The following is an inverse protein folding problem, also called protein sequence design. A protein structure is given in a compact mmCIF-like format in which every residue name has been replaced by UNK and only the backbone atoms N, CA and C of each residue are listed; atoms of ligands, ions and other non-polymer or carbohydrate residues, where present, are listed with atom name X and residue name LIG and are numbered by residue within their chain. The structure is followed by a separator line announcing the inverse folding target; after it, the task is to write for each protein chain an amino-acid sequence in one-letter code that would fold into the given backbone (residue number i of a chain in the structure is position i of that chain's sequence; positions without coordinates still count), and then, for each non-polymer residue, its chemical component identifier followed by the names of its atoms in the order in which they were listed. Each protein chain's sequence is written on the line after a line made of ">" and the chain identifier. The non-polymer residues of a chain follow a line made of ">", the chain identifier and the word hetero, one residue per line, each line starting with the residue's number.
data_IF_532410409840
#
_entry.id   IF_532410409840
#
_cell.length_a   1.000
_cell.length_b   1.000
_cell.length_c   1.000
_cell.angle_alpha   90.00
_cell.angle_beta   90.00
_cell.angle_gamma   90.00
#
_symmetry.space_group_name_H-M   'P 1'
#
loop_
_entity.id
_entity.type
_entity.pdbx_description
1 polymer ?
#
# COMPACT_ATOMS: atom_id res chain seq x y z
N UNK A 1 -20.44 2.79 8.64
CA UNK A 1 -18.72 3.32 8.73
C UNK A 1 -18.78 3.89 10.33
N UNK A 2 -19.42 4.44 11.11
CA UNK A 2 -19.53 4.85 12.56
C UNK A 2 -19.25 3.21 13.55
N UNK A 3 -19.64 2.15 12.71
CA UNK A 3 -19.23 0.95 13.77
C UNK A 3 -17.90 0.30 14.24
N UNK A 4 -17.10 0.46 12.97
CA UNK A 4 -15.80 0.27 13.08
C UNK A 4 -14.92 0.73 13.76
N UNK A 5 -14.78 2.42 13.99
CA UNK A 5 -14.23 2.82 15.37
C UNK A 5 -14.43 2.82 16.59
N UNK A 6 -16.30 2.58 16.74
CA UNK A 6 -16.67 2.48 17.92
C UNK A 6 -16.27 1.10 18.49
N UNK A 7 -16.35 -0.03 17.45
CA UNK A 7 -15.68 -1.30 18.06
C UNK A 7 -14.43 -1.32 17.93
N UNK A 8 -13.53 -0.70 17.64
CA UNK A 8 -11.99 -0.29 18.08
C UNK A 8 -11.62 0.47 19.31
N UNK A 9 -12.81 1.01 19.74
CA UNK A 9 -12.74 1.92 20.78
C UNK A 9 -12.78 1.88 22.07
N UNK A 10 -14.12 0.71 21.98
CA UNK A 10 -14.62 0.06 23.18
C UNK A 10 -13.57 -1.57 23.26
N UNK A 11 -12.48 -1.47 22.85
CA UNK A 11 -11.79 -2.28 23.51
C UNK A 11 -12.50 -4.05 23.23
N UNK A 12 -13.53 -4.37 22.56
CA UNK A 12 -13.75 -5.86 22.42
C UNK A 12 -12.51 -6.67 21.71
N UNK A 13 -12.33 -6.10 20.69
CA UNK A 13 -11.06 -6.94 20.06
C UNK A 13 -10.00 -6.98 21.06
N UNK A 14 -9.13 -8.39 21.20
CA UNK A 14 -7.94 -8.32 21.47
C UNK A 14 -6.55 -8.84 20.76
N UNK A 15 -7.25 -9.43 19.53
CA UNK A 15 -6.52 -9.90 18.23
C UNK A 15 -5.62 -8.97 17.54
N UNK A 16 -4.26 -9.17 17.43
CA UNK A 16 -3.47 -7.73 17.08
C UNK A 16 -3.43 -7.82 15.51
N UNK A 17 -3.83 -8.68 14.78
CA UNK A 17 -4.27 -8.82 13.54
C UNK A 17 -5.44 -8.30 13.22
N UNK A 18 -6.24 -8.84 13.73
CA UNK A 18 -7.85 -8.14 13.49
C UNK A 18 -7.28 -6.30 13.70
N UNK A 19 -7.02 -5.91 15.13
CA UNK A 19 -6.66 -4.79 15.23
C UNK A 19 -6.43 -4.26 14.33
N UNK A 20 -5.16 -4.70 13.12
CA UNK A 20 -4.22 -4.26 11.92
C UNK A 20 -5.46 -4.02 11.18
N UNK A 21 -6.14 -4.87 10.82
CA UNK A 21 -7.04 -4.89 9.83
C UNK A 21 -8.21 -3.75 10.13
N UNK A 22 -8.40 -3.37 11.17
CA UNK A 22 -9.70 -2.83 11.62
C UNK A 22 -8.78 -1.22 11.19
N UNK A 23 -7.74 -0.39 11.88
CA UNK A 23 -7.32 -0.18 11.81
C UNK A 23 -6.78 0.35 10.56
N UNK A 24 -6.56 -0.60 9.58
CA UNK A 24 -6.27 -0.01 7.83
C UNK A 24 -7.46 0.37 6.90
N UNK A 25 -8.72 0.10 7.65
CA UNK A 25 -9.86 0.40 7.01
C UNK A 25 -10.29 2.00 7.79
N UNK A 26 -9.47 2.26 8.51
CA UNK A 26 -10.07 3.48 9.36
C UNK A 26 -9.11 4.27 9.07
N UNK A 27 -7.80 4.05 7.85
CA UNK A 27 -6.91 5.15 7.41
C UNK A 27 -7.90 5.74 6.17
N UNK A 28 -9.05 5.01 5.94
CA UNK A 28 -9.73 5.83 4.72
C UNK A 28 -10.25 6.96 5.24
N UNK A 29 -10.99 6.52 6.23
CA UNK A 29 -11.43 7.69 7.43
C UNK A 29 -10.77 9.36 7.12
N UNK A 30 -11.26 10.47 6.27
CA UNK A 30 -10.93 11.37 6.19
C UNK A 30 -12.00 12.60 6.88
N UNK A 31 -11.90 13.76 7.86
CA UNK A 31 -12.78 15.01 8.35
C UNK A 31 -11.79 15.50 8.31
N UNK A 32 -12.20 16.96 7.58
CA UNK A 32 -11.55 18.60 7.58
C UNK A 32 -11.09 18.57 9.02
N UNK A 33 -12.04 18.02 10.03
CA UNK A 33 -11.97 18.55 11.78
C UNK A 33 -9.97 17.69 12.13
N UNK A 34 -9.93 16.56 11.56
CA UNK A 34 -9.01 15.53 12.16
C UNK A 34 -8.49 15.28 10.40
N UNK A 35 -7.57 15.96 10.09
CA UNK A 35 -6.66 15.88 8.69
C UNK A 35 -5.98 15.00 8.86
N UNK A 36 -5.49 14.68 9.46
CA UNK A 36 -4.50 13.66 10.41
C UNK A 36 -4.89 12.13 10.90
N UNK A 37 -6.33 11.92 10.73
CA UNK A 37 -6.23 10.39 11.51
C UNK A 37 -6.15 9.87 10.91
N UNK A 38 -5.96 9.56 9.21
CA UNK A 38 -5.78 8.43 8.35
C UNK A 38 -4.30 7.80 8.86
N UNK A 39 -3.03 9.19 9.05
CA UNK A 39 -1.80 8.62 9.62
C UNK A 39 -1.84 8.02 10.75
N UNK A 40 -2.41 8.92 11.98
CA UNK A 40 -2.29 7.78 12.96
C UNK A 40 -3.25 6.49 13.27
N UNK A 41 -4.26 6.21 12.21
CA UNK A 41 -4.82 4.97 12.03
C UNK A 41 -3.65 3.81 11.34
N UNK A 42 -2.85 4.30 10.61
CA UNK A 42 -2.02 4.06 9.63
C UNK A 42 -0.50 3.54 10.68
N UNK A 43 -0.67 4.40 12.06
CA UNK A 43 0.58 3.98 12.95
C UNK A 43 0.07 3.17 13.70
N UNK A 44 -0.91 3.12 13.97
CA UNK A 44 -2.39 1.85 14.76
C UNK A 44 -1.84 0.88 14.19
N UNK A 45 -2.22 0.59 12.76
CA UNK A 45 -2.07 -0.33 11.92
C UNK A 45 -0.86 -1.26 11.59
N UNK A 46 0.03 -0.58 11.79
CA UNK A 46 1.56 -0.82 11.70
C UNK A 46 1.92 -1.37 12.84
N UNK A 47 1.49 -1.27 13.85
CA UNK A 47 1.96 -1.45 15.59
C UNK A 47 1.44 -2.80 15.54
N UNK A 48 0.33 -2.59 15.01
CA UNK A 48 -0.57 -4.42 15.54
C UNK A 48 -0.24 -4.99 14.35
N UNK A 49 0.11 -5.06 13.20
CA UNK A 49 0.56 -5.82 12.64
C UNK A 49 1.96 -6.63 12.91
N UNK A 50 3.30 -5.88 13.00
CA UNK A 50 4.40 -5.70 14.19
C UNK A 50 4.04 -6.78 15.23
N UNK A 51 2.96 -6.63 16.27
CA UNK A 51 2.44 -7.56 17.45
C UNK A 51 2.58 -8.66 16.67
N UNK A 52 1.58 -8.84 15.51
CA UNK A 52 0.88 -10.15 14.62
C UNK A 52 1.60 -10.41 14.09
N UNK A 53 3.13 -10.57 13.63
CA UNK A 53 4.58 -11.30 13.17
C UNK A 53 3.74 -10.96 11.92
N UNK A 54 3.16 -10.05 11.12
CA UNK A 54 2.94 -10.14 9.60
C UNK A 54 3.80 -9.59 8.94
N UNK A 55 4.33 -8.87 9.50
CA UNK A 55 5.83 -8.30 8.72
C UNK A 55 6.74 -9.61 8.45
N UNK A 56 6.79 -10.59 8.95
CA UNK A 56 7.51 -11.91 9.11
C UNK A 56 7.12 -13.02 8.06
N UNK A 57 6.37 -12.68 6.85
CA UNK A 57 5.25 -13.12 6.25
C UNK A 57 6.03 -14.74 5.92
N UNK A 58 7.62 -14.31 5.78
CA UNK A 58 8.62 -15.15 4.52
C UNK A 58 8.83 -16.28 5.85
N UNK A 59 8.97 -16.51 7.13
CA UNK A 59 9.10 -17.04 8.37
C UNK A 59 8.79 -18.50 8.15
N UNK A 60 9.74 -19.47 8.29
CA UNK A 60 9.42 -20.93 8.15
C UNK A 60 8.67 -21.08 9.24
N UNK A 61 8.00 -22.54 9.12
CA UNK A 61 7.58 -23.16 10.19
C UNK A 61 5.56 -22.45 9.31
N UNK A 62 5.05 -21.21 9.32
CA UNK A 62 4.11 -21.20 8.69
C UNK A 62 3.02 -22.25 8.00
N UNK A 63 1.89 -22.18 7.90
CA UNK A 63 0.90 -22.40 6.81
C UNK A 63 1.09 -21.38 5.75
N UNK A 64 0.46 -21.73 4.73
CA UNK A 64 0.55 -21.54 3.76
C UNK A 64 -0.45 -20.04 3.67
N UNK A 65 -2.02 -20.28 3.71
CA UNK A 65 -2.49 -19.43 4.25
C UNK A 65 -2.53 -18.46 4.92
N UNK A 66 -1.77 -18.83 6.19
CA UNK A 66 -1.10 -17.48 7.06
C UNK A 66 -0.17 -16.51 6.58
N UNK A 67 0.90 -16.83 6.01
CA UNK A 67 1.89 -16.83 5.05
C UNK A 67 1.40 -15.41 3.98
N UNK A 68 0.25 -15.96 3.44
CA UNK A 68 -0.47 -15.27 1.97
C UNK A 68 -1.14 -14.39 2.57
N UNK A 69 -2.07 -14.19 3.99
CA UNK A 69 -2.77 -13.41 5.02
C UNK A 69 -1.74 -12.62 5.57
N UNK A 70 -0.54 -12.35 5.93
CA UNK A 70 0.06 -11.45 6.37
C UNK A 70 0.74 -10.59 5.66
N UNK A 71 1.60 -11.67 4.18
CA UNK A 71 1.70 -10.79 3.19
C UNK A 71 0.61 -9.88 2.73
N UNK A 72 -0.39 -10.14 2.89
CA UNK A 72 -1.94 -9.41 2.17
C UNK A 72 -1.94 -8.10 3.17
N UNK A 73 -2.15 -8.34 4.30
CA UNK A 73 -2.11 -7.31 5.42
C UNK A 73 -0.47 -6.51 5.23
N UNK A 74 0.48 -6.53 5.35
CA UNK A 74 1.41 -6.35 5.34
C UNK A 74 1.74 -5.18 3.97
N UNK A 75 1.29 -5.49 3.19
CA UNK A 75 1.59 -5.02 1.70
C UNK A 75 0.43 -3.87 1.22
N UNK A 76 -0.72 -4.30 1.96
CA UNK A 76 -1.94 -3.18 2.33
C UNK A 76 -1.56 -1.98 3.02
N UNK A 77 -0.75 -1.68 4.02
CA UNK A 77 -0.10 -1.50 4.78
C UNK A 77 0.85 -0.32 4.36
N UNK A 78 2.38 -0.96 3.39
CA UNK A 78 2.98 -0.63 3.36
C UNK A 78 2.47 0.29 1.74
N UNK A 79 1.26 0.25 1.16
CA UNK A 79 0.89 0.64 -0.10
C UNK A 79 0.35 1.49 0.23
N UNK A 80 -0.48 1.81 1.82
CA UNK A 80 -1.43 3.05 2.33
C UNK A 80 -0.55 3.61 2.68
N UNK A 81 1.10 3.45 3.46
CA UNK A 81 1.84 4.49 3.61
C UNK A 81 2.32 5.18 2.62
N UNK A 82 2.55 4.80 1.58
CA UNK A 82 2.96 5.70 0.19
C UNK A 82 2.05 6.80 0.31
N UNK A 83 0.53 6.21 -0.16
CA UNK A 83 -0.33 6.93 -0.69
C UNK A 83 -0.66 8.03 0.07
N UNK A 84 -0.67 7.55 1.70
CA UNK A 84 -0.75 9.20 3.00
C UNK A 84 0.31 10.17 2.70
N UNK A 85 1.50 9.43 2.77
CA UNK A 85 2.80 10.23 2.71
C UNK A 85 2.87 11.16 1.14
N UNK A 86 2.23 10.97 0.03
CA UNK A 86 1.97 11.43 -1.12
C UNK A 86 0.55 12.26 -0.58
N UNK A 87 0.01 12.17 -0.35
CA UNK A 87 -1.30 12.91 0.05
C UNK A 87 -1.05 14.00 0.97
N UNK A 88 -0.12 13.80 1.90
CA UNK A 88 -0.08 14.46 3.13
C UNK A 88 1.11 15.56 3.63
N UNK A 89 2.06 15.16 2.71
CA UNK A 89 3.74 15.67 2.69
C UNK A 89 4.19 14.96 4.05
N UNK A 90 4.04 14.04 4.49
CA UNK A 90 4.69 13.82 5.68
C UNK A 90 5.70 12.68 5.54
N UNK A 91 6.84 12.36 6.71
CA UNK A 91 7.32 11.18 6.05
C UNK A 91 6.69 9.82 6.49
N UNK A 92 7.16 9.24 5.63
CA UNK A 92 7.15 7.60 5.44
C UNK A 92 7.17 7.14 7.21
N UNK A 93 5.96 5.68 7.07
CA UNK A 93 6.34 5.18 8.76
C UNK A 93 6.75 3.77 8.59
N UNK A 94 6.45 3.57 7.27
CA UNK A 94 7.04 2.01 7.28
C UNK A 94 9.10 2.37 6.44
N UNK A 95 9.74 2.91 6.89
CA UNK A 95 11.02 3.54 6.36
C UNK A 95 11.78 2.19 5.85
N UNK A 96 12.91 2.45 4.81
CA UNK A 96 13.53 1.41 4.36
C UNK A 96 14.83 0.55 4.85
N UNK A 97 15.08 1.25 5.84
CA UNK A 97 15.41 0.70 7.45
C UNK A 97 14.66 -0.07 8.06
N UNK A 98 13.49 -0.50 8.06
CA UNK A 98 12.20 -0.80 9.14
C UNK A 98 12.27 -2.02 8.15
N UNK A 99 12.09 -2.01 7.01
CA UNK A 99 11.70 -2.96 6.00
C UNK A 99 12.11 -3.53 4.70
N UNK A 100 12.77 -3.94 3.86
CA UNK A 100 13.42 -4.88 2.79
C UNK A 100 12.67 -4.68 1.52
N UNK A 101 12.39 -3.89 1.15
CA UNK A 101 11.50 -3.39 0.08
C UNK A 101 12.08 -3.89 -1.29
N UNK A 102 13.09 -4.69 -1.47
CA UNK A 102 13.40 -5.85 -2.07
C UNK A 102 12.89 -6.91 -2.14
N UNK A 103 11.81 -7.01 -1.40
CA UNK A 103 11.14 -8.68 -1.08
C UNK A 103 9.62 -8.22 -2.03
N UNK A 104 9.77 -9.75 -2.60
CA UNK A 104 8.26 -9.67 -4.01
C UNK A 104 7.00 -9.03 -3.64
N UNK A 105 6.97 -8.07 -4.68
CA UNK A 105 5.10 -7.64 -3.81
C UNK A 105 4.48 -8.81 -4.10
N UNK A 106 3.25 -8.40 -3.43
CA UNK A 106 1.79 -9.35 -3.46
C UNK A 106 1.63 -9.64 -4.71
N UNK A 107 1.28 -10.93 -4.98
CA UNK A 107 1.11 -11.54 -6.55
C UNK A 107 -0.65 -11.78 -6.22
N UNK A 108 -0.72 -12.46 -7.50
CA UNK A 108 -2.38 -12.53 -7.74
C UNK A 108 -2.85 -14.34 -6.66
N UNK A 109 -1.26 -15.12 -6.44
CA UNK A 109 -1.31 -16.16 -5.82
C UNK A 109 -1.58 -16.02 -4.58
N UNK A 110 -0.88 -15.48 -4.06
CA UNK A 110 -1.36 -14.46 -2.70
C UNK A 110 -2.70 -14.30 -2.29
N UNK A 111 -3.30 -14.31 -3.20
CA UNK A 111 -4.88 -13.74 -3.27
C UNK A 111 -5.60 -14.76 -3.60
N UNK A 112 -5.20 -16.13 -4.03
CA UNK A 112 -6.02 -17.32 -4.07
C UNK A 112 -7.24 -17.77 -3.40
N UNK A 113 -6.90 -17.87 -2.40
CA UNK A 113 -7.99 -18.15 -1.10
C UNK A 113 -8.99 -17.23 -0.74
N UNK A 114 -8.93 -16.17 -1.70
CA UNK A 114 -9.75 -14.88 -1.26
C UNK A 114 -10.70 -14.95 -3.20
N UNK A 115 -10.33 -15.37 -3.92
CA UNK A 115 -10.98 -15.39 -5.38
C UNK A 115 -12.00 -16.00 -5.82
N UNK A 116 -12.02 -17.25 -5.00
CA UNK A 116 -13.33 -18.26 -5.38
C UNK A 116 -14.16 -18.45 -4.28
N UNK A 117 -13.82 -18.03 -2.56
CA UNK A 117 -14.82 -17.39 -1.76
C UNK A 117 -15.05 -16.45 -1.29
N UNK A 118 -15.24 -15.69 -2.54
CA UNK A 118 -15.78 -13.62 -1.95
C UNK A 118 -17.24 -14.26 -2.04
N UNK A 119 -18.03 -13.28 -1.35
CA UNK A 119 -19.20 -12.79 -0.89
C UNK A 119 -20.07 -11.56 -1.75
N UNK A 120 -19.20 -11.08 -1.75
CA UNK A 120 -19.37 -9.58 -2.44
C UNK A 120 -19.02 -9.65 -3.99
N UNK A 121 -17.87 -9.96 -4.64
CA UNK A 121 -17.16 -9.70 -5.89
C UNK A 121 -17.34 -11.61 -6.75
N UNK A 122 -17.70 -11.68 -8.24
CA UNK A 122 -17.51 -12.49 -8.35
C UNK A 122 -15.71 -13.03 -9.16
N UNK A 123 -15.11 -14.26 -9.24
CA UNK A 123 -14.40 -14.44 -9.33
C UNK A 123 -13.49 -13.79 -10.52
N UNK A 124 -14.09 -13.32 -11.40
CA UNK A 124 -13.40 -12.04 -12.59
C UNK A 124 -13.30 -10.51 -12.39
N UNK A 125 -14.35 -10.04 -11.53
CA UNK A 125 -13.87 -8.74 -10.44
C UNK A 125 -13.16 -8.98 -9.73
N UNK A 126 -12.71 -10.22 -8.84
CA UNK A 126 -11.27 -10.60 -7.73
C UNK A 126 -10.27 -10.48 -8.49
N UNK A 127 -10.12 -11.29 -9.76
CA UNK A 127 -8.57 -11.46 -10.29
C UNK A 127 -8.40 -9.71 -11.09
N UNK A 128 -8.90 -9.21 -11.73
CA UNK A 128 -9.14 -7.71 -11.39
C UNK A 128 -8.68 -7.24 -10.73
N UNK A 129 -9.13 -6.84 -9.51
CA UNK A 129 -8.82 -6.11 -8.75
C UNK A 129 -7.05 -6.75 -7.74
N UNK A 130 -7.33 -7.94 -8.02
CA UNK A 130 -5.77 -8.42 -7.47
C UNK A 130 -4.81 -8.36 -8.60
N UNK A 131 -5.01 -8.08 -9.78
CA UNK A 131 -4.24 -7.40 -10.82
C UNK A 131 -3.73 -6.01 -10.53
N UNK A 132 -5.17 -5.21 -10.14
CA UNK A 132 -4.51 -3.67 -9.77
C UNK A 132 -3.89 -3.54 -8.57
N UNK A 133 -4.23 -4.32 -7.60
CA UNK A 133 -3.38 -4.69 -6.62
C UNK A 133 -1.77 -4.90 -6.08
N UNK A 134 -1.38 -5.96 -7.45
CA UNK A 134 -0.45 -6.36 -7.53
C UNK A 134 0.22 -4.58 -8.45
N UNK A 135 -0.25 -4.21 -9.60
CA UNK A 135 0.00 -3.11 -9.92
C UNK A 135 0.76 -1.90 -8.97
N UNK A 136 -0.38 -1.63 -7.80
CA UNK A 136 -0.04 -0.73 -6.99
C UNK A 136 1.08 -1.35 -5.76
N UNK A 137 1.21 -2.20 -5.53
CA UNK A 137 2.15 -2.60 -4.83
C UNK A 137 3.72 -2.37 -5.19
N UNK A 138 4.06 -2.78 -6.65
CA UNK A 138 4.91 -2.32 -7.74
C UNK A 138 5.33 -0.64 -7.59
N UNK A 139 3.79 0.02 -7.80
CA UNK A 139 4.38 1.42 -7.35
C UNK A 139 4.50 1.80 -5.94
N UNK A 140 4.11 1.29 -5.18
CA UNK A 140 4.81 1.86 -3.85
C UNK A 140 5.79 1.46 -3.70
N UNK A 141 6.74 0.53 -4.18
CA UNK A 141 7.95 0.44 -4.37
C UNK A 141 9.56 1.29 -4.68
N UNK A 142 8.44 1.72 -5.99
CA UNK A 142 8.89 2.94 -7.17
C UNK A 142 9.09 4.15 -6.08
N UNK A 143 7.65 4.53 -5.48
CA UNK A 143 7.37 5.65 -4.97
C UNK A 143 8.35 5.41 -3.51
N UNK A 144 8.82 4.38 -3.31
CA UNK A 144 9.47 4.61 -2.01
C UNK A 144 11.00 5.45 -1.37
N UNK A 145 11.48 5.45 -3.07
CA UNK A 145 12.76 6.20 -3.08
C UNK A 145 12.30 7.76 -3.40
N UNK A 146 12.15 8.42 -4.13
CA UNK A 146 11.42 9.78 -4.22
C UNK A 146 10.74 10.59 -3.18
N UNK A 147 9.75 9.53 -2.05
CA UNK A 147 9.11 9.93 -0.80
C UNK A 147 10.04 10.26 0.28
N UNK A 148 11.14 9.65 0.25
CA UNK A 148 12.00 9.41 1.32
C UNK A 148 13.36 10.48 1.05
N UNK A 149 13.25 11.12 -0.17
CA UNK A 149 14.02 11.91 -0.71
C UNK A 149 13.37 13.78 -0.46
N UNK A 150 12.33 13.45 -0.86
CA UNK A 150 11.51 14.54 -0.45
C UNK A 150 10.85 14.87 0.74
N UNK A 151 10.68 14.61 1.61
CA UNK A 151 9.46 13.90 2.77
C UNK A 151 10.62 13.15 3.76
N UNK A 152 11.98 13.12 3.76
CA UNK A 152 12.52 12.11 4.85
C UNK A 152 12.98 13.52 6.00
N UNK A 153 13.86 12.37 7.50
CA UNK A 153 14.61 13.24 7.88
C UNK A 153 15.72 14.50 6.74
N UNK A 154 16.13 14.18 5.62
CA UNK A 154 17.70 14.75 5.43
C UNK A 154 16.92 15.81 4.31
N UNK A 155 15.19 15.83 3.73
CA UNK A 155 15.11 16.93 2.99
C UNK A 155 15.16 18.34 2.93
N UNK A 156 15.74 18.63 4.31
CA UNK A 156 16.02 19.91 4.18
C UNK A 156 17.73 20.10 5.24
N UNK A 157 18.60 19.04 4.85
CA UNK A 157 20.11 19.37 5.07
C UNK A 157 20.45 20.63 4.69
N UNK A 158 20.74 21.35 5.48
CA UNK A 158 21.12 22.73 5.19
C UNK A 158 22.88 22.09 4.93
N UNK A 159 23.50 21.27 5.27
CA UNK A 159 24.52 21.18 5.29
C UNK A 159 25.07 20.24 3.54
N UNK A 160 23.76 20.03 2.99
CA UNK A 160 23.77 19.14 1.54
C UNK A 160 24.94 20.23 0.56
N UNK A 161 26.07 18.99 0.57
CA UNK A 161 27.03 19.53 -0.70
C UNK A 161 26.52 19.19 -1.54
N UNK A 162 26.94 19.72 -2.98
CA UNK A 162 27.41 19.71 -4.05
C UNK A 162 27.00 17.92 -4.82
N UNK A 163 27.78 17.31 -4.40
CA UNK A 163 27.84 15.80 -4.77
C UNK A 163 26.52 14.93 -4.15
N UNK A 164 26.14 15.59 -2.87
CA UNK A 164 25.02 14.56 -2.25
C UNK A 164 23.68 15.50 -3.46
N UNK A 165 23.68 16.73 -3.99
CA UNK A 165 22.48 17.06 -4.92
C UNK A 165 22.81 16.17 -6.02
N UNK A 166 23.64 16.37 -6.88
CA UNK A 166 24.04 15.44 -8.19
C UNK A 166 23.10 14.38 -8.08
N UNK A 167 23.90 13.21 -6.96
CA UNK A 167 23.26 11.99 -6.20
C UNK A 167 22.01 11.58 -6.24
N UNK A 168 21.39 12.97 -5.78
CA UNK A 168 19.46 12.94 -5.32
C UNK A 168 19.18 13.45 -6.59
N UNK A 169 19.65 14.01 -7.51
CA UNK A 169 19.59 13.90 -8.87
C UNK A 169 19.25 12.93 -10.02
N UNK A 170 20.10 12.23 -9.69
CA UNK A 170 20.23 11.20 -11.01
C UNK A 170 19.35 10.02 -10.07
N UNK A 171 19.28 9.84 -9.02
CA UNK A 171 18.06 8.64 -8.27
C UNK A 171 16.49 9.45 -8.46
N UNK A 172 16.17 10.74 -8.18
CA UNK A 172 14.88 11.01 -8.84
C UNK A 172 14.98 11.05 -10.28
N UNK A 173 15.77 11.09 -11.46
CA UNK A 173 15.57 10.87 -12.35
C UNK A 173 15.57 9.36 -13.24
N UNK A 174 16.46 8.75 -12.22
CA UNK A 174 16.23 7.03 -12.82
C UNK A 174 14.68 6.68 -12.15
N UNK A 175 14.68 7.03 -11.22
CA UNK A 175 12.80 6.96 -10.44
C UNK A 175 11.64 7.26 -11.52
N UNK A 176 11.96 8.29 -12.28
CA UNK A 176 11.04 8.97 -13.40
C UNK A 176 11.18 7.85 -14.40
N UNK A 177 12.12 7.77 -15.31
CA UNK A 177 12.15 6.50 -15.90
C UNK A 177 11.68 5.31 -15.55
N UNK A 178 11.42 4.58 -14.17
CA UNK A 178 10.96 3.84 -13.87
C UNK A 178 9.32 3.92 -14.01
N UNK A 179 8.87 4.89 -13.52
CA UNK A 179 7.26 5.23 -13.20
C UNK A 179 6.70 5.40 -14.41
N UNK A 180 7.54 5.57 -15.22
CA UNK A 180 7.10 6.10 -16.99
C UNK A 180 6.96 4.91 -17.61
N UNK A 181 8.15 3.85 -17.18
CA UNK A 181 8.02 1.88 -17.71
C UNK A 181 6.66 1.57 -16.88
N UNK A 182 6.83 1.88 -15.82
CA UNK A 182 5.33 1.26 -14.98
C UNK A 182 4.04 1.75 -15.26
N UNK A 183 4.35 2.92 -16.16
CA UNK A 183 2.68 3.73 -16.17
C UNK A 183 2.44 3.21 -17.87
N UNK A 184 3.18 2.67 -18.43
CA UNK A 184 3.76 1.93 -19.70
C UNK A 184 2.65 0.42 -19.85
N UNK A 185 3.30 -0.03 -18.72
CA UNK A 185 3.25 -1.46 -18.52
C UNK A 185 1.78 -1.56 -17.68
N UNK A 186 1.39 -0.75 -17.12
CA UNK A 186 -0.28 -0.61 -16.53
C UNK A 186 -1.25 -0.11 -18.00
N UNK A 187 -1.28 0.57 -19.06
CA UNK A 187 -1.92 0.95 -19.76
C UNK A 187 -1.70 -0.15 -20.90
N UNK A 188 -0.83 -1.06 -21.05
CA UNK A 188 -1.02 -2.55 -21.26
C UNK A 188 -1.80 -3.34 -20.81
N UNK A 189 -1.21 -3.40 -19.67
CA UNK A 189 -2.31 -4.94 -18.80
C UNK A 189 -3.94 -4.30 -18.48
N UNK A 190 -4.28 -3.13 -18.29
CA UNK A 190 -4.87 -2.53 -17.95
C UNK A 190 -6.20 -2.25 -19.02
N UNK A 191 -5.40 -1.67 -20.41
CA UNK A 191 -6.65 -1.07 -21.34
C UNK A 191 -7.46 -2.03 -21.89
N UNK A 192 -6.85 -3.27 -22.46
CA UNK A 192 -8.06 -4.08 -22.63
C UNK A 192 -9.25 -4.51 -21.24
N UNK A 193 -8.79 -4.45 -20.46
CA UNK A 193 -9.67 -4.90 -19.39
C UNK A 193 -10.84 -3.96 -18.84
N UNK A 194 -10.18 -2.79 -18.86
CA UNK A 194 -11.31 -1.51 -19.19
C UNK A 194 -11.99 -0.87 -19.92
N UNK A 195 -12.17 -1.31 -20.77
CA UNK A 195 -12.49 -1.09 -21.97
C UNK A 195 -13.59 -2.18 -22.56
N UNK A 196 -13.59 -2.85 -21.93
CA UNK A 196 -15.09 -4.64 -21.78
C UNK A 196 -16.13 -4.00 -21.09
N UNK A 197 -17.31 -3.96 -21.70
CA UNK A 197 -18.68 -3.00 -21.31
C UNK A 197 -19.16 -3.39 -19.95
N UNK A 198 -18.57 -4.83 -19.48
CA UNK A 198 -18.20 -5.30 -18.26
C UNK A 198 -17.97 -5.03 -17.07
N UNK A 199 -16.92 -4.16 -17.34
CA UNK A 199 -16.05 -4.22 -15.84
C UNK A 199 -16.79 -3.69 -14.76
N UNK A 200 -16.69 -4.30 -13.57
CA UNK A 200 -17.69 -3.59 -12.43
C UNK A 200 -16.93 -2.24 -11.93
N UNK A 201 -17.87 -1.70 -11.96
CA UNK A 201 -17.75 -0.03 -10.83
C UNK A 201 -16.58 -0.05 -9.99
N UNK A 202 -16.27 -0.49 -9.19
CA UNK A 202 -15.01 -0.30 -8.79
C UNK A 202 -13.76 -0.71 -9.34
N UNK A 203 -13.75 -1.59 -10.10
CA UNK A 203 -12.55 -1.73 -10.44
C UNK A 203 -11.82 -0.55 -12.08
N UNK A 204 -12.96 0.14 -11.97
CA UNK A 204 -12.51 1.31 -12.78
C UNK A 204 -12.27 2.60 -12.00
N UNK A 205 -13.05 2.88 -10.85
CA UNK A 205 -12.77 3.58 -9.59
C UNK A 205 -11.44 3.31 -9.36
N UNK A 206 -11.12 2.13 -8.73
CA UNK A 206 -9.24 1.59 -8.38
C UNK A 206 -8.91 2.20 -9.43
N UNK A 207 -8.91 1.73 -10.55
CA UNK A 207 -7.93 2.08 -12.08
C UNK A 207 -8.18 3.52 -12.07
N UNK A 208 -8.93 4.56 -11.77
CA UNK A 208 -8.98 5.26 -12.23
C UNK A 208 -8.00 6.63 -11.39
N UNK A 209 -8.07 5.97 -9.77
CA UNK A 209 -6.71 6.20 -9.25
C UNK A 209 -5.28 5.85 -9.28
N UNK A 210 -5.00 4.60 -10.06
CA UNK A 210 -3.63 4.62 -10.43
C UNK A 210 -3.68 5.60 -11.72
N UNK A 211 -4.27 6.22 -12.04
CA UNK A 211 -4.11 6.91 -13.40
C UNK A 211 -3.76 8.77 -12.36
N UNK A 212 -4.35 8.54 -11.57
CA UNK A 212 -4.26 10.03 -10.77
C UNK A 212 -3.07 10.32 -10.19
N UNK A 213 -2.01 9.26 -10.24
CA UNK A 213 -0.57 9.45 -9.73
C UNK A 213 0.14 9.02 -10.95
N UNK A 214 -0.03 9.27 -12.04
CA UNK A 214 0.85 8.75 -13.14
C UNK A 214 0.92 9.76 -13.66
#
# INVERSE_FOLDING_TARGET
>A
MFSQKLLFDLGVETDAYTKSQAALLLTFQFSAVEPHAGSTWLAIGIQNAIVAQAHNFQAPGASLRRKNGNKRLWWSLFWRDRVLTLGLRKPLQITPSSFNVNIDPMTIDDLADEIDHSAVYDARTKRQLAIILNLQCRLATILTDPLVVCYGPSAFDLTYSLDNFDETVTRITAGKEILERWKNAVDETLGDSLTRTEAHRSTRLISSVVHIYA
#
